data_IF_176123459606
#
_entry.id   IF_176123459606
#
_cell.length_a   1.000
_cell.length_b   1.000
_cell.length_c   1.000
_cell.angle_alpha   90.00
_cell.angle_beta   90.00
_cell.angle_gamma   90.00
#
_symmetry.space_group_name_H-M   'P 1'
#
loop_
_entity.id
_entity.type
_entity.pdbx_description
1 polymer ?
#
# COMPACT_ATOMS: atom_id res chain seq x y z
N UNK A 1 7.36 11.90 11.13
CA UNK A 1 5.40 11.97 10.51
C UNK A 1 4.60 11.13 11.27
N UNK A 2 4.22 11.74 12.62
CA UNK A 2 3.09 11.17 13.50
C UNK A 2 1.84 11.52 13.31
N UNK A 3 2.00 11.81 12.59
CA UNK A 3 0.04 12.87 12.10
C UNK A 3 -0.86 11.57 11.27
N UNK A 4 -0.03 10.49 10.55
CA UNK A 4 -1.06 9.79 9.74
C UNK A 4 -1.60 8.66 11.18
N UNK A 5 -0.89 8.52 11.98
CA UNK A 5 -1.25 7.51 13.33
C UNK A 5 -2.30 8.18 14.35
N UNK A 6 -1.49 9.28 14.55
CA UNK A 6 -2.26 10.50 15.13
C UNK A 6 -4.03 10.05 14.58
N UNK A 7 -4.18 10.41 13.33
CA UNK A 7 -6.26 10.58 12.83
C UNK A 7 -6.40 9.69 13.03
N UNK A 8 -6.18 8.22 13.00
CA UNK A 8 -6.83 6.67 13.40
C UNK A 8 -7.08 6.94 15.12
N UNK A 9 -6.15 7.18 15.91
CA UNK A 9 -5.54 7.13 17.19
C UNK A 9 -7.34 8.27 17.52
N UNK A 10 -7.72 9.56 16.54
CA UNK A 10 -8.24 10.23 17.43
C UNK A 10 -9.96 9.85 16.83
N UNK A 11 -10.42 9.10 16.44
CA UNK A 11 -11.47 8.55 15.73
C UNK A 11 -11.59 9.18 14.50
N UNK A 12 -11.46 9.94 13.80
CA UNK A 12 -11.24 10.56 12.87
C UNK A 12 -11.64 9.55 11.44
N UNK A 13 -12.77 9.61 10.81
CA UNK A 13 -13.13 8.45 10.10
C UNK A 13 -12.34 9.04 8.35
N UNK A 14 -11.42 8.50 8.40
CA UNK A 14 -10.16 8.53 7.15
C UNK A 14 -11.33 8.13 5.88
N UNK A 15 -11.26 8.69 4.70
CA UNK A 15 -12.02 8.02 3.99
C UNK A 15 -10.93 7.32 2.80
N UNK A 16 -11.04 6.90 1.52
CA UNK A 16 -10.30 5.73 0.73
C UNK A 16 -8.95 6.67 0.30
N UNK A 17 -9.70 8.17 0.23
CA UNK A 17 -8.61 9.29 -0.55
C UNK A 17 -7.45 9.37 0.85
N UNK A 18 -7.95 9.65 1.83
CA UNK A 18 -7.23 9.86 3.13
C UNK A 18 -6.01 8.73 3.19
N UNK A 19 -6.15 7.65 3.06
CA UNK A 19 -5.48 6.12 3.15
C UNK A 19 -4.66 6.13 2.17
N UNK A 20 -4.96 6.32 1.13
CA UNK A 20 -4.64 6.32 -0.17
C UNK A 20 -3.06 7.28 -0.10
N UNK A 21 -3.42 8.50 -0.14
CA UNK A 21 -2.54 9.37 0.03
C UNK A 21 -1.76 9.36 1.44
N UNK A 22 -1.86 8.92 2.31
CA UNK A 22 -0.87 8.66 3.77
C UNK A 22 -0.25 7.86 3.57
N UNK A 23 -0.34 6.16 2.49
CA UNK A 23 -0.08 5.32 2.27
C UNK A 23 0.90 5.68 1.54
N UNK A 24 0.95 5.97 0.17
CA UNK A 24 1.74 6.87 -0.70
C UNK A 24 2.58 7.55 -0.15
N UNK A 25 2.65 8.70 0.78
CA UNK A 25 3.59 9.20 1.62
C UNK A 25 4.97 8.33 2.32
N UNK A 26 3.85 7.31 3.04
CA UNK A 26 4.57 6.07 4.09
C UNK A 26 5.26 5.29 3.05
N UNK A 27 5.44 4.96 1.89
CA UNK A 27 6.05 4.12 1.05
C UNK A 27 7.48 4.72 0.49
N UNK A 28 7.13 6.40 -0.13
CA UNK A 28 8.03 7.08 -0.50
C UNK A 28 9.43 7.15 0.54
N UNK A 29 8.66 7.18 1.48
CA UNK A 29 9.39 7.37 2.86
C UNK A 29 10.19 6.39 3.56
N UNK A 30 9.85 5.22 3.15
CA UNK A 30 10.28 3.68 3.32
C UNK A 30 10.13 3.21 4.31
N UNK A 31 8.42 3.18 5.17
CA UNK A 31 8.03 3.07 6.35
C UNK A 31 7.48 1.69 6.11
N UNK A 32 7.87 0.70 5.46
CA UNK A 32 7.07 -0.29 5.31
C UNK A 32 6.30 -1.17 6.45
N UNK A 33 6.77 -0.89 7.71
CA UNK A 33 5.50 -1.57 8.81
C UNK A 33 4.51 -0.34 9.03
N UNK A 34 4.90 1.02 8.78
CA UNK A 34 3.38 1.71 8.90
C UNK A 34 3.16 1.86 7.52
N UNK A 35 3.54 1.03 5.94
CA UNK A 35 2.44 0.67 5.16
C UNK A 35 1.70 -0.22 5.25
N UNK A 36 2.19 -1.25 5.78
CA UNK A 36 1.47 -2.64 6.15
C UNK A 36 0.53 -2.17 6.97
N UNK A 37 0.70 -1.82 8.69
CA UNK A 37 -0.14 -0.76 9.35
C UNK A 37 -1.58 -0.96 8.94
N UNK A 38 -0.94 0.90 8.03
CA UNK A 38 -2.54 0.91 7.51
C UNK A 38 -3.09 0.24 6.01
N UNK A 39 -2.40 -0.34 5.72
CA UNK A 39 -3.56 -1.40 4.27
C UNK A 39 -3.83 -2.57 5.39
N UNK A 40 -3.77 -3.12 6.30
CA UNK A 40 -4.25 -3.90 7.02
C UNK A 40 -5.73 -3.12 7.97
N UNK A 41 -5.46 -2.04 8.66
CA UNK A 41 -6.78 -1.13 9.36
C UNK A 41 -7.54 -0.74 8.10
N UNK A 42 -6.81 -0.25 7.00
CA UNK A 42 -8.15 -0.10 5.84
C UNK A 42 -9.29 -1.17 5.86
N UNK A 43 -8.53 -2.74 5.50
CA UNK A 43 -9.72 -3.66 5.68
C UNK A 43 -10.13 -3.87 6.95
N UNK A 44 -9.79 -3.68 7.82
CA UNK A 44 -10.67 -4.40 9.11
C UNK A 44 -12.02 -2.78 9.33
N UNK A 45 -11.52 -1.99 8.79
CA UNK A 45 -12.66 -0.73 8.49
C UNK A 45 -13.41 -0.96 7.07
N UNK A 46 -13.78 -2.23 6.56
CA UNK A 46 -14.40 -2.37 5.47
C UNK A 46 -14.14 -1.45 3.93
N UNK A 47 -12.79 -1.20 4.28
CA UNK A 47 -12.50 -0.60 2.97
C UNK A 47 -12.08 -0.41 2.19
N UNK A 48 -12.38 -0.96 0.57
CA UNK A 48 -11.81 -1.64 -0.26
C UNK A 48 -10.58 -0.76 -0.50
N UNK A 49 -9.59 -1.05 -0.86
CA UNK A 49 -8.13 -0.39 -1.00
C UNK A 49 -8.57 -0.57 -2.90
N UNK A 50 -8.42 1.17 -3.24
CA UNK A 50 -8.10 1.05 -5.09
C UNK A 50 -6.59 0.35 -5.77
N UNK A 51 -6.50 0.78 -6.62
CA UNK A 51 -5.27 0.78 -8.07
C UNK A 51 -4.32 1.33 -6.94
N UNK A 52 -4.16 1.99 -6.41
CA UNK A 52 -3.36 3.36 -6.30
C UNK A 52 -2.57 2.48 -4.80
N UNK A 53 -3.31 2.43 -3.96
CA UNK A 53 -3.14 1.92 -2.70
C UNK A 53 -2.24 0.26 -3.01
N UNK A 54 -2.92 -0.41 -3.93
CA UNK A 54 -1.90 -1.87 -3.65
C UNK A 54 -0.77 -1.19 -4.70
N UNK A 55 -0.87 -0.10 -5.49
CA UNK A 55 0.52 -0.10 -6.32
C UNK A 55 1.62 0.36 -5.34
N UNK A 56 1.32 1.20 -4.11
CA UNK A 56 2.21 1.49 -3.27
C UNK A 56 2.42 0.49 -2.15
N UNK A 57 1.50 -0.31 -2.29
CA UNK A 57 2.05 -1.13 -0.87
C UNK A 57 2.79 -2.20 -1.73
N UNK A 58 2.58 -2.76 -2.85
CA UNK A 58 3.32 -3.52 -3.67
C UNK A 58 4.71 -3.12 -3.70
N UNK A 59 5.48 -1.66 -3.89
CA UNK A 59 6.53 -1.11 -4.19
C UNK A 59 7.02 -0.65 -2.67
N UNK A 60 6.14 -0.87 -1.60
CA UNK A 60 6.92 -0.94 -0.56
C UNK A 60 7.56 -2.23 0.25
N UNK A 61 6.75 -3.22 -0.30
CA UNK A 61 7.30 -4.45 -0.70
C UNK A 61 8.47 -5.07 -0.58
N UNK A 62 8.18 -4.50 -2.29
CA UNK A 62 9.39 -4.60 -3.22
C UNK A 62 10.70 -4.21 -2.99
N UNK A 63 10.57 -2.89 -2.63
CA UNK A 63 11.87 -2.07 -2.07
C UNK A 63 12.58 -2.58 -0.74
N UNK A 64 11.12 -3.10 0.30
CA UNK A 64 11.42 -3.59 1.40
C UNK A 64 12.36 -5.15 0.84
N UNK A 65 12.68 -5.36 -0.26
CA UNK A 65 13.11 -7.05 -0.19
C UNK A 65 11.98 -8.06 0.30
N UNK A 66 10.84 -7.94 0.37
CA UNK A 66 9.47 -8.74 0.40
C UNK A 66 8.89 -9.06 -0.85
N UNK A 67 10.09 -9.65 -1.58
CA UNK A 67 9.15 -9.75 -3.24
C UNK A 67 7.91 -11.04 -3.46
N UNK A 68 8.22 -11.68 -2.53
CA UNK A 68 6.84 -12.82 -2.41
C UNK A 68 6.19 -12.46 -2.27
N UNK A 69 6.11 -11.72 -1.15
CA UNK A 69 4.14 -10.75 -0.12
C UNK A 69 4.37 -10.05 -1.25
N UNK A 70 4.97 -9.31 -2.56
CA UNK A 70 4.21 -8.10 -3.36
C UNK A 70 3.75 -9.40 -4.36
N UNK A 71 4.58 -9.81 -5.20
CA UNK A 71 3.60 -10.60 -6.08
C UNK A 71 2.23 -11.26 -5.32
N UNK A 72 2.10 -11.92 -4.27
CA UNK A 72 0.95 -12.69 -3.84
C UNK A 72 -0.10 -11.47 -3.41
N UNK A 73 0.28 -9.75 -3.46
CA UNK A 73 -0.42 -9.00 -3.78
C UNK A 73 -0.91 -8.45 -4.46
N UNK A 74 -0.25 -8.39 -5.97
CA UNK A 74 -0.20 -8.69 -6.94
C UNK A 74 -1.12 -9.90 -7.69
N UNK A 75 -1.22 -10.50 -7.04
CA UNK A 75 -2.57 -12.00 -7.57
C UNK A 75 -3.82 -11.43 -6.83
N UNK A 76 -3.43 -11.02 -5.27
CA UNK A 76 -4.88 -10.55 -4.40
C UNK A 76 -5.68 -9.89 -5.65
N UNK A 77 -4.76 -8.35 -5.90
CA UNK A 77 -5.52 -7.58 -7.26
C UNK A 77 -6.01 -7.67 -7.79
N UNK A 78 -5.82 -9.23 -8.27
CA UNK A 78 -6.48 -9.23 -10.01
C UNK A 78 -7.64 -10.38 -9.07
N UNK A 79 -7.36 -11.36 -8.52
CA UNK A 79 -8.89 -12.00 -7.57
C UNK A 79 -9.77 -10.72 -7.81
N UNK A 80 -9.58 -10.05 -7.30
CA UNK A 80 -11.02 -8.59 -6.49
C UNK A 80 -11.23 -8.21 -7.82
N UNK A 81 -10.87 -8.06 -9.29
CA UNK A 81 -11.13 -7.89 -10.33
C UNK A 81 -10.49 -6.54 -10.66
N UNK A 82 -9.29 -5.65 -9.82
CA UNK A 82 -8.40 -4.91 -10.03
C UNK A 82 -7.48 -5.16 -11.13
N UNK A 83 -8.16 -4.89 -12.49
CA UNK A 83 -6.86 -4.97 -13.57
C UNK A 83 -5.17 -4.42 -13.16
N UNK A 84 -4.11 -5.26 -13.01
CA UNK A 84 -2.68 -4.43 -13.22
C UNK A 84 -2.93 -3.74 -14.16
N UNK A 85 -2.22 -2.42 -14.01
CA UNK A 85 -1.65 -1.12 -15.65
C UNK A 85 -0.03 -1.66 -15.25
N UNK A 86 0.77 -0.53 -16.31
CA UNK A 86 1.80 -0.49 -16.46
C UNK A 86 2.51 0.09 -15.21
N UNK A 87 2.03 1.00 -14.30
CA UNK A 87 2.37 1.78 -12.82
C UNK A 87 2.07 0.42 -11.64
N UNK A 88 1.55 -0.70 -11.31
CA UNK A 88 1.46 -1.81 -10.95
C UNK A 88 2.81 -2.53 -11.29
N UNK A 89 2.89 -2.91 -12.43
CA UNK A 89 4.24 -3.53 -12.95
C UNK A 89 5.68 -2.92 -12.74
N UNK A 90 6.13 -1.49 -12.47
CA UNK A 90 6.69 -0.57 -12.88
C UNK A 90 7.09 -0.54 -11.06
N UNK A 91 5.94 -0.81 -10.44
CA UNK A 91 6.00 -0.61 -8.93
C UNK A 91 6.65 -1.65 -8.08
N UNK A 92 6.64 -2.88 -8.88
CA UNK A 92 7.04 -4.30 -8.28
C UNK A 92 8.10 -4.35 -8.86
N UNK A 93 8.40 -4.30 -9.84
CA UNK A 93 10.02 -4.20 -10.74
C UNK A 93 11.19 -3.41 -10.90
N UNK A 94 10.65 -1.94 -10.66
CA UNK A 94 11.98 -0.78 -10.45
C UNK A 94 12.75 -1.52 -8.82
N UNK A 95 12.21 -1.57 -7.85
CA UNK A 95 12.64 -1.82 -6.76
C UNK A 95 13.27 -2.73 -6.69
N UNK A 96 12.57 -3.99 -7.06
CA UNK A 96 13.58 -5.48 -7.41
C UNK A 96 15.09 -5.29 -8.25
N UNK A 97 15.10 -4.73 -9.30
CA UNK A 97 16.16 -4.58 -9.98
C UNK A 97 17.17 -3.61 -9.14
N UNK A 98 16.97 -3.40 -8.39
CA UNK A 98 17.54 -1.70 -7.89
C UNK A 98 17.98 -2.20 -6.15
N UNK A 99 17.04 -3.93 -5.77
CA UNK A 99 17.69 -4.04 -4.52
C UNK A 99 18.76 -5.05 -4.41
#
# INVERSE_FOLDING_TARGET
CALPILMIDQGIKLDVVSYSSIISSCTKSNRLKEVLRLFETMKEMNIDPDRKVYNAVIHALAKGGHAKEAFNLLHTMQDKGITPNAVTYNSLIKPLCNA
#
